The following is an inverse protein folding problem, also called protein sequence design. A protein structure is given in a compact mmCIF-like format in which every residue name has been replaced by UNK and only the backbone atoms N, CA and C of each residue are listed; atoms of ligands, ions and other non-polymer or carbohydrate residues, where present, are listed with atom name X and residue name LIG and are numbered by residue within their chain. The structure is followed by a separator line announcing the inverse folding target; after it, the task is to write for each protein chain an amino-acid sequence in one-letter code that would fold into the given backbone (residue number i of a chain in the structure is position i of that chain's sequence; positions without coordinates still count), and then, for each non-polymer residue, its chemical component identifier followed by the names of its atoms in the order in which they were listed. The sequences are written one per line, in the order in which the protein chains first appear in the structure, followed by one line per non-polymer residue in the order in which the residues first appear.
data_IF_897078957482
#
_entry.id   IF_897078957482
#
_cell.length_a   1.000
_cell.length_b   1.000
_cell.length_c   1.000
_cell.angle_alpha   90.00
_cell.angle_beta   90.00
_cell.angle_gamma   90.00
#
_symmetry.space_group_name_H-M   'P 1'
#
loop_
_entity.id
_entity.type
_entity.pdbx_description
1 polymer ?
#
# COMPACT_ATOMS: atom_id res chain seq x y z
N UNK A 1 14.81 -8.88 -8.30
CA UNK A 1 13.46 -8.56 -7.46
C UNK A 1 13.09 -8.60 -6.35
N UNK A 2 12.92 -7.79 -5.42
CA UNK A 2 12.82 -8.20 -3.56
C UNK A 2 11.36 -8.95 -3.82
N UNK A 3 11.26 -9.45 -2.93
CA UNK A 3 9.88 -9.65 -2.14
C UNK A 3 8.94 -8.69 -1.45
N UNK A 4 7.70 -8.81 -1.59
CA UNK A 4 6.99 -8.02 -0.97
C UNK A 4 7.44 -7.81 0.66
N UNK A 5 7.56 -9.02 1.32
CA UNK A 5 8.19 -8.55 2.48
C UNK A 5 9.12 -8.20 2.82
N UNK A 6 9.94 -8.09 2.12
CA UNK A 6 11.10 -6.97 2.10
C UNK A 6 11.50 -5.62 2.01
N UNK A 7 10.23 -5.20 1.34
CA UNK A 7 10.11 -3.82 1.23
C UNK A 7 9.46 -3.10 3.21
N UNK A 8 9.91 -1.93 3.05
CA UNK A 8 10.03 -1.09 3.70
C UNK A 8 8.27 -0.96 4.13
N UNK A 9 7.78 -1.22 5.35
CA UNK A 9 6.44 -0.88 5.93
C UNK A 9 5.45 -2.11 5.18
N UNK A 10 6.31 -3.05 4.83
CA UNK A 10 4.94 -4.50 4.17
C UNK A 10 5.80 -5.74 5.08
N UNK A 11 4.73 -6.16 6.08
CA UNK A 11 5.20 -7.23 6.48
C UNK A 11 3.94 -8.08 5.45
N UNK A 12 4.38 -10.16 6.71
CA UNK A 12 3.96 -10.97 5.95
C UNK A 12 2.29 -10.94 5.51
N UNK A 13 1.63 -10.57 6.43
CA UNK A 13 0.48 -9.97 5.93
C UNK A 13 -0.01 -9.86 4.68
N UNK A 14 0.68 -8.22 4.60
CA UNK A 14 -0.09 -7.42 3.63
C UNK A 14 1.03 -7.82 2.18
N UNK A 15 1.62 -8.72 2.48
CA UNK A 15 2.55 -9.07 1.18
C UNK A 15 1.47 -10.13 0.74
N UNK A 16 1.04 -10.99 1.77
CA UNK A 16 -0.11 -11.94 0.89
C UNK A 16 -1.24 -11.23 0.38
N UNK A 17 -1.71 -10.28 1.54
CA UNK A 17 -3.03 -9.60 0.61
C UNK A 17 -2.58 -9.33 -0.73
N UNK A 18 -1.48 -8.55 -1.38
CA UNK A 18 -0.71 -8.21 -2.53
C UNK A 18 -0.92 -9.25 -3.64
N UNK A 19 -0.11 -10.48 -2.93
CA UNK A 19 -0.25 -11.47 -3.98
C UNK A 19 -1.59 -12.27 -3.64
N UNK A 20 -2.59 -12.26 -3.52
CA UNK A 20 -3.71 -12.22 -3.32
C UNK A 20 -4.74 -11.92 -4.14
N UNK A 21 -4.08 -10.52 -4.26
CA UNK A 21 -4.75 -9.30 -5.28
C UNK A 21 -3.98 -8.86 -6.58
N UNK A 22 -2.92 -10.03 -6.69
CA UNK A 22 -1.98 -10.33 -8.40
C UNK A 22 -0.97 -9.26 -8.29
N UNK A 23 -0.99 -8.78 -7.31
CA UNK A 23 0.34 -7.47 -7.24
C UNK A 23 1.40 -8.68 -6.29
N UNK A 24 2.47 -9.04 -7.36
CA UNK A 24 3.27 -10.51 -7.03
C UNK A 24 4.89 -9.78 -6.33
N UNK A 25 5.00 -8.83 -6.71
CA UNK A 25 6.86 -8.02 -6.42
C UNK A 25 6.37 -6.48 -6.42
N UNK A 26 7.72 -5.92 -6.29
CA UNK A 26 8.18 -5.13 -5.87
C UNK A 26 7.31 -3.96 -7.11
N UNK A 27 7.71 -4.10 -8.57
CA UNK A 27 7.63 -3.87 -9.82
C UNK A 27 6.11 -3.67 -9.85
N UNK A 28 5.17 -4.78 -9.66
CA UNK A 28 3.79 -4.59 -9.59
C UNK A 28 3.57 -3.63 -8.87
N UNK A 29 3.96 -3.40 -7.49
CA UNK A 29 3.24 -2.90 -6.97
C UNK A 29 3.48 -1.00 -7.23
N UNK A 30 4.79 -0.70 -7.64
CA UNK A 30 4.63 0.26 -8.50
C UNK A 30 4.30 0.99 -9.50
N UNK A 31 3.80 -0.08 -10.50
CA UNK A 31 3.33 -0.06 -11.80
C UNK A 31 1.76 -0.01 -11.44
N UNK A 32 1.29 -0.25 -10.36
CA UNK A 32 0.11 -0.12 -9.78
C UNK A 32 -0.52 1.25 -9.10
N UNK A 33 0.47 1.28 -7.95
CA UNK A 33 0.63 2.40 -7.29
C UNK A 33 -0.23 1.68 -6.06
N UNK A 34 0.60 3.00 -4.76
CA UNK A 34 -0.46 2.44 -3.45
C UNK A 34 -1.78 2.68 -3.62
N UNK A 35 -2.24 3.54 -4.40
CA UNK A 35 -4.21 3.79 -4.24
C UNK A 35 -4.72 2.41 -4.64
N UNK A 36 -4.31 2.32 -5.83
CA UNK A 36 -4.92 1.20 -7.00
C UNK A 36 -4.85 -0.57 -5.71
N UNK A 37 -3.38 -0.56 -5.25
CA UNK A 37 -2.87 -1.69 -4.21
C UNK A 37 -4.19 -1.46 -3.31
N UNK A 38 -4.29 -0.70 -2.80
CA UNK A 38 -5.20 -0.35 -1.52
C UNK A 38 -6.61 -0.87 -1.78
N UNK A 39 -7.04 0.06 -3.22
CA UNK A 39 -8.49 -0.29 -3.78
C UNK A 39 -8.58 -1.76 -4.25
N UNK A 40 -7.58 -2.81 -4.46
CA UNK A 40 -7.70 -4.52 -4.70
C UNK A 40 -7.92 -4.87 -2.96
N UNK A 41 -6.96 -4.97 -2.21
CA UNK A 41 -6.75 -4.98 -0.49
C UNK A 41 -8.47 -5.24 -0.46
N UNK A 42 -8.63 -3.66 -0.56
CA UNK A 42 -10.12 -3.65 0.10
C UNK A 42 -11.31 -4.68 -0.64
N UNK A 43 -11.13 -5.01 -1.95
CA UNK A 43 -12.00 -5.86 -1.92
C UNK A 43 -12.18 -7.25 -1.46
N UNK A 44 -11.06 -7.64 -1.11
CA UNK A 44 -10.55 -8.55 0.07
C UNK A 44 -11.03 -8.64 1.77
N UNK A 45 -10.37 -7.20 1.67
CA UNK A 45 -10.38 -7.14 3.08
C UNK A 45 -10.70 -5.64 3.47
N UNK A 46 -11.72 -5.61 3.64
CA UNK A 46 -12.99 -4.24 4.37
C UNK A 46 -12.24 -3.19 5.04
N UNK A 47 -11.52 -4.29 6.26
CA UNK A 47 -10.46 -3.45 6.92
C UNK A 47 -9.50 -2.79 6.67
N UNK A 48 -8.94 -2.51 5.84
CA UNK A 48 -8.08 -1.99 5.22
C UNK A 48 -8.22 -0.51 5.61
N UNK A 49 -6.71 0.17 6.33
CA UNK A 49 -7.12 1.23 7.14
C UNK A 49 -5.91 2.00 5.94
N UNK A 50 -5.77 3.59 6.42
CA UNK A 50 -5.19 4.24 5.88
C UNK A 50 -3.54 3.92 6.44
N UNK A 51 -3.70 3.22 7.71
CA UNK A 51 -1.90 2.94 7.58
C UNK A 51 -1.32 2.12 6.81
N UNK A 52 -2.45 1.15 6.59
CA UNK A 52 -1.59 0.38 4.62
C UNK A 52 -1.85 1.06 3.58
N UNK A 53 -2.57 1.96 3.50
CA UNK A 53 -2.19 2.86 2.35
C UNK A 53 -0.93 3.74 2.36
N UNK A 54 -0.72 4.26 3.84
CA UNK A 54 0.60 4.64 3.66
C UNK A 54 1.53 3.98 4.16
N UNK A 55 1.56 2.21 4.65
CA UNK A 55 2.76 1.84 4.19
C UNK A 55 3.31 0.97 2.70
N UNK A 56 2.05 1.08 1.85
CA UNK A 56 2.22 0.89 0.54
C UNK A 56 3.08 2.40 -0.37
N UNK A 57 2.47 3.11 -0.02
CA UNK A 57 3.67 4.38 -0.93
C UNK A 57 4.90 3.98 -0.04
N UNK A 58 5.17 4.33 1.50
CA UNK A 58 6.23 3.86 2.01
C UNK A 58 7.51 3.26 1.18
N UNK A 59 6.46 1.79 1.05
CA UNK A 59 7.51 0.67 -0.16
C UNK A 59 7.76 1.10 -1.11
N UNK A 60 6.80 1.80 -1.99
CA UNK A 60 6.69 1.92 -3.26
C UNK A 60 7.95 3.06 -3.41
N UNK A 61 8.45 4.20 -1.90
CA UNK A 61 8.97 5.26 -2.22
C UNK A 61 10.31 4.81 -1.56
N UNK A 62 10.39 3.14 -0.86
CA UNK A 62 11.68 2.94 -0.51
C UNK A 62 12.09 3.67 1.03
N UNK A 63 11.37 4.05 1.56
CA UNK A 63 10.89 4.99 3.35
C UNK A 63 10.15 4.14 4.05
N UNK A 64 10.63 4.50 4.87
CA UNK A 64 9.43 4.44 5.98
C UNK A 64 8.11 5.83 6.36
N UNK A 65 6.98 5.01 6.45
CA UNK A 65 6.18 5.97 6.24
C UNK A 65 5.78 6.91 7.19
N UNK A 66 6.68 7.00 8.07
CA UNK A 66 6.65 8.29 8.84
C UNK A 66 6.91 9.15 8.09
N UNK A 67 8.05 8.80 7.10
CA UNK A 67 8.87 10.13 6.55
C UNK A 67 8.32 10.08 5.34
N UNK A 68 7.39 9.61 5.17
CA UNK A 68 6.03 10.52 4.05
C UNK A 68 6.13 12.07 4.25
N UNK A 69 5.99 12.74 2.71
CA UNK A 69 5.70 14.35 3.16
C UNK A 69 4.16 14.44 3.45
N UNK A 70 4.14 15.50 4.48
CA UNK A 70 2.69 15.59 4.67
C UNK A 70 1.76 15.92 3.82
N UNK A 71 2.33 16.45 2.36
CA UNK A 71 1.72 16.67 1.26
C UNK A 71 0.96 15.65 0.89
N UNK A 72 2.15 14.48 0.80
CA UNK A 72 1.64 13.16 0.36
C UNK A 72 0.55 12.82 1.19
N UNK A 73 0.67 12.31 2.77
CA UNK A 73 -0.55 12.21 3.73
C UNK A 73 -1.63 12.39 3.49
N UNK A 74 -1.44 14.11 3.35
CA UNK A 74 -2.76 14.57 2.99
C UNK A 74 -3.50 14.10 1.82
N UNK A 75 -3.17 14.06 1.01
CA UNK A 75 -3.39 13.41 -0.82
C UNK A 75 -4.02 12.10 -0.24
N UNK A 76 -3.40 11.79 0.28
CA UNK A 76 -3.44 9.61 0.41
C UNK A 76 -4.71 9.44 1.48
N UNK A 77 -4.59 10.81 2.68
CA UNK A 77 -5.84 10.20 3.20
C UNK A 77 -7.31 11.25 2.47
N UNK A 78 -7.41 12.00 1.76
CA UNK A 78 -8.21 12.21 0.98
C UNK A 78 -9.21 11.26 0.01
N UNK A 79 -8.08 10.56 -0.41
CA UNK A 79 -7.91 8.88 -1.37
C UNK A 79 -8.52 8.02 -0.42
N UNK A 80 -8.54 8.03 0.50
CA UNK A 80 -8.68 7.15 1.38
C UNK A 80 -10.28 7.15 1.90
N UNK A 81 -10.56 8.55 2.53
CA UNK A 81 -11.92 9.38 2.47
C UNK A 81 -13.02 9.03 1.77
N UNK A 82 -12.64 9.17 0.61
CA UNK A 82 -13.28 9.09 -0.90
C UNK A 82 -14.06 7.83 -1.01
N UNK A 83 -12.64 6.96 -0.80
CA UNK A 83 -12.68 5.87 -0.91
C UNK A 83 -13.24 3.91 0.23
N UNK A 84 -13.18 4.33 1.73
CA UNK A 84 -12.96 3.86 2.53
C UNK A 84 -14.77 3.10 2.10
N UNK A 85 -14.96 1.59 2.28
CA UNK A 85 -16.32 1.03 2.68
C UNK A 85 -16.55 1.34 3.89
#
# INVERSE_FOLDING_TARGET
MKDLSELPNIGNAVADQLKQVGILNEDDLKSNGAEQAWLKIQQIDETACINKLYALEGAILGIKKSFLPDETKEALREFYNRYKK
#
